data_IF_125006839069
#
_entry.id   IF_125006839069
#
_cell.length_a   1.000
_cell.length_b   1.000
_cell.length_c   1.000
_cell.angle_alpha   90.00
_cell.angle_beta   90.00
_cell.angle_gamma   90.00
#
_symmetry.space_group_name_H-M   'P 1'
#
loop_
_entity.id
_entity.type
_entity.pdbx_description
1 polymer ?
#
# COMPACT_ATOMS: atom_id res chain seq x y z
N UNK A 1 18.37 -20.11 -7.65
CA UNK A 1 17.44 -18.66 -7.70
C UNK A 1 16.99 -18.38 -9.50
N UNK A 2 16.23 -18.02 -9.48
CA UNK A 2 15.87 -17.46 -11.01
C UNK A 2 16.58 -16.42 -11.16
N UNK A 3 17.12 -16.09 -12.59
CA UNK A 3 18.26 -14.30 -12.40
C UNK A 3 17.66 -13.70 -13.11
N UNK A 4 16.85 -13.45 -13.28
CA UNK A 4 15.27 -12.44 -13.47
C UNK A 4 14.68 -12.01 -12.10
N UNK A 5 14.81 -12.65 -10.91
CA UNK A 5 14.21 -12.54 -9.72
C UNK A 5 15.54 -11.87 -9.09
N UNK A 6 16.78 -12.82 -9.24
CA UNK A 6 18.23 -11.86 -8.85
C UNK A 6 18.42 -10.16 -9.46
N UNK A 7 18.33 -9.94 -10.61
CA UNK A 7 18.53 -8.47 -11.28
C UNK A 7 17.28 -7.78 -11.05
N UNK A 8 16.23 -7.88 -10.79
CA UNK A 8 15.49 -6.63 -9.78
C UNK A 8 15.27 -6.68 -8.72
N UNK A 9 15.48 -7.73 -7.82
CA UNK A 9 15.83 -7.38 -6.61
C UNK A 9 17.25 -7.07 -5.67
N UNK A 10 17.90 -7.70 -6.29
CA UNK A 10 19.56 -7.46 -6.31
C UNK A 10 20.03 -6.04 -6.97
N UNK A 11 19.85 -6.08 -7.60
CA UNK A 11 20.46 -4.72 -8.74
C UNK A 11 19.53 -3.72 -8.57
N UNK A 12 18.17 -3.79 -8.92
CA UNK A 12 17.54 -2.55 -9.22
C UNK A 12 18.15 -2.35 -10.35
N UNK A 13 16.87 -1.97 -11.43
CA UNK A 13 17.82 -1.26 -12.93
C UNK A 13 17.91 0.11 -13.21
N UNK A 14 18.93 0.82 -13.42
CA UNK A 14 19.23 1.95 -13.86
C UNK A 14 17.97 3.25 -14.10
N UNK A 15 17.35 2.24 -14.69
CA UNK A 15 15.75 3.29 -15.15
C UNK A 15 14.78 2.82 -14.12
N UNK A 16 14.74 3.96 -13.79
CA UNK A 16 13.55 3.99 -12.42
C UNK A 16 12.34 3.92 -13.05
N UNK A 17 11.91 4.14 -14.54
CA UNK A 17 10.66 3.78 -15.00
C UNK A 17 10.78 2.04 -14.76
N UNK A 18 11.70 1.31 -15.41
CA UNK A 18 12.12 -0.13 -15.97
C UNK A 18 11.68 -0.59 -14.20
N UNK A 19 12.13 -0.17 -13.41
CA UNK A 19 12.13 -0.57 -12.25
C UNK A 19 10.74 -0.84 -11.67
N UNK A 20 10.17 0.16 -11.92
CA UNK A 20 8.66 0.14 -11.29
C UNK A 20 8.12 -0.29 -12.70
N UNK A 21 8.45 -0.65 -13.49
CA UNK A 21 7.46 -1.59 -14.46
C UNK A 21 7.54 -3.03 -14.40
N UNK A 22 8.77 -3.04 -14.02
CA UNK A 22 9.38 -4.41 -13.32
C UNK A 22 8.59 -5.12 -12.33
N UNK A 23 8.62 -4.24 -10.89
CA UNK A 23 7.95 -4.45 -9.89
C UNK A 23 6.05 -4.21 -10.19
N UNK A 24 5.80 -3.95 -10.90
CA UNK A 24 4.21 -4.35 -11.20
C UNK A 24 3.94 -5.30 -11.93
N UNK A 25 5.20 -5.90 -13.11
CA UNK A 25 4.93 -6.92 -13.43
C UNK A 25 5.19 -8.39 -12.19
N UNK A 26 5.82 -8.19 -11.32
CA UNK A 26 5.78 -9.24 -10.75
C UNK A 26 4.35 -9.48 -9.75
N UNK A 27 3.83 -8.27 -9.35
CA UNK A 27 2.34 -8.32 -8.95
C UNK A 27 1.70 -9.27 -9.83
N UNK A 28 1.83 -9.26 -11.02
CA UNK A 28 1.23 -9.97 -12.04
C UNK A 28 1.62 -11.46 -12.08
N UNK A 29 2.77 -11.72 -11.49
CA UNK A 29 2.99 -12.99 -11.90
C UNK A 29 2.67 -13.72 -10.32
N UNK A 30 2.44 -13.59 -9.30
CA UNK A 30 1.54 -13.74 -8.19
C UNK A 30 0.47 -13.34 -7.97
N UNK A 31 -0.19 -13.13 -8.97
CA UNK A 31 -1.44 -12.35 -8.93
C UNK A 31 -2.58 -14.14 -9.84
N UNK A 32 -3.21 -14.29 -8.45
CA UNK A 32 -4.69 -15.84 -9.26
C UNK A 32 -5.19 -14.93 -10.46
N UNK A 33 -5.00 -16.16 -11.12
CA UNK A 33 -5.42 -17.15 -12.64
C UNK A 33 -6.15 -17.38 -12.96
N UNK A 34 -7.31 -17.12 -13.36
CA UNK A 34 -8.45 -18.69 -13.71
C UNK A 34 -7.63 -19.27 -14.29
N UNK A 35 -6.99 -19.45 -15.12
CA UNK A 35 -6.45 -20.46 -16.51
C UNK A 35 -5.31 -21.87 -15.16
N UNK A 36 -4.79 -20.67 -14.07
CA UNK A 36 -3.81 -21.64 -13.44
C UNK A 36 -4.62 -22.20 -12.32
N UNK A 37 -5.57 -22.27 -11.99
CA UNK A 37 -6.85 -22.88 -10.73
C UNK A 37 -6.59 -23.74 -10.77
N UNK A 38 -6.48 -24.96 -9.63
CA UNK A 38 -6.34 -26.36 -9.82
C UNK A 38 -7.53 -27.37 -10.35
N UNK A 39 -9.37 -26.70 -10.04
CA UNK A 39 -9.73 -27.22 -10.85
C UNK A 39 -9.64 -27.16 -12.31
N UNK A 40 -8.53 -26.23 -12.96
CA UNK A 40 -7.86 -26.29 -14.68
C UNK A 40 -7.05 -27.22 -14.45
N UNK A 41 -6.84 -27.97 -13.81
CA UNK A 41 -5.95 -29.09 -13.60
C UNK A 41 -4.05 -28.63 -13.44
N UNK A 42 -3.82 -27.05 -12.75
CA UNK A 42 -3.04 -26.83 -12.74
C UNK A 42 -2.05 -26.84 -11.58
N UNK A 43 -1.24 -27.74 -11.52
CA UNK A 43 -0.20 -27.92 -10.25
C UNK A 43 -0.07 -26.84 -9.69
N UNK A 44 -0.18 -26.25 -8.56
CA UNK A 44 0.16 -25.00 -7.48
C UNK A 44 1.50 -25.85 -6.27
N UNK A 45 1.89 -25.81 -6.23
CA UNK A 45 2.92 -26.09 -4.98
C UNK A 45 2.28 -25.14 -3.84
N UNK A 46 2.14 -25.97 -2.73
CA UNK A 46 1.22 -26.10 -1.36
C UNK A 46 1.82 -24.55 -0.90
N UNK A 47 3.13 -24.40 -0.72
CA UNK A 47 4.25 -23.21 0.15
C UNK A 47 5.19 -22.74 -1.10
N UNK A 48 4.36 -22.55 -2.01
CA UNK A 48 4.69 -21.58 -3.37
C UNK A 48 4.52 -19.97 -2.77
N UNK A 49 3.70 -19.62 -2.20
CA UNK A 49 3.38 -18.32 -1.43
C UNK A 49 4.42 -17.88 -0.78
N UNK A 50 4.50 -18.91 0.16
CA UNK A 50 5.91 -18.39 1.23
C UNK A 50 7.52 -18.51 1.23
N UNK A 51 7.34 -19.42 0.24
CA UNK A 51 8.59 -19.22 -0.21
C UNK A 51 8.81 -17.85 -1.34
N UNK A 52 7.65 -17.62 -2.23
CA UNK A 52 7.70 -16.67 -2.72
C UNK A 52 8.27 -14.85 -1.90
N UNK A 53 7.59 -15.26 -0.49
CA UNK A 53 7.53 -14.29 0.42
C UNK A 53 8.81 -14.28 1.05
N UNK A 54 9.31 -15.03 1.35
CA UNK A 54 11.13 -15.44 2.06
C UNK A 54 11.70 -15.28 1.22
N UNK A 55 11.86 -15.72 -0.22
CA UNK A 55 12.80 -15.20 -0.96
C UNK A 55 13.08 -14.14 -1.68
N UNK A 56 11.80 -13.33 -2.37
CA UNK A 56 11.48 -12.24 -2.89
C UNK A 56 11.74 -10.50 -1.94
N UNK A 57 10.60 -11.18 -1.11
CA UNK A 57 10.18 -9.88 -0.31
C UNK A 57 11.09 -9.21 1.00
N UNK A 58 11.18 -10.46 1.74
CA UNK A 58 11.58 -10.57 3.16
C UNK A 58 12.94 -9.73 3.23
N UNK A 59 14.33 -10.32 2.51
CA UNK A 59 15.33 -9.93 2.23
C UNK A 59 15.52 -8.63 1.68
N UNK A 60 14.56 -7.89 0.80
CA UNK A 60 13.99 -6.08 0.87
C UNK A 60 13.60 -5.38 1.47
N UNK A 61 12.90 -6.02 2.54
CA UNK A 61 12.10 -5.09 3.44
C UNK A 61 13.31 -4.07 3.87
N UNK A 62 14.46 -4.19 4.16
CA UNK A 62 15.58 -3.28 4.62
C UNK A 62 15.42 -2.35 3.03
N UNK A 63 15.70 -2.60 1.81
CA UNK A 63 16.25 -1.65 0.81
C UNK A 63 14.48 -0.80 0.66
N UNK A 64 13.35 -0.75 1.18
CA UNK A 64 12.96 -0.07 1.35
C UNK A 64 13.05 1.72 1.42
N UNK A 65 13.79 1.42 2.50
CA UNK A 65 14.44 2.56 2.98
C UNK A 65 15.80 3.17 2.05
N UNK A 66 15.55 4.57 2.22
CA UNK A 66 16.98 5.02 1.35
C UNK A 66 18.46 4.72 2.40
N UNK A 67 19.29 4.38 1.66
CA UNK A 67 20.45 4.08 2.32
C UNK A 67 20.69 5.19 3.42
N UNK A 68 20.81 5.62 4.79
CA UNK A 68 21.66 6.33 5.03
C UNK A 68 23.20 6.45 4.19
N UNK A 69 24.06 7.73 4.83
CA UNK A 69 25.02 7.57 4.22
C UNK A 69 26.17 7.46 4.64
N UNK A 70 26.05 5.93 5.12
CA UNK A 70 27.39 5.36 6.12
C UNK A 70 27.56 3.69 5.60
N UNK A 71 28.23 3.49 4.52
CA UNK A 71 29.17 2.90 4.48
C UNK A 71 30.44 3.15 3.28
N UNK A 72 31.62 3.49 3.52
CA UNK A 72 32.34 3.58 2.36
C UNK A 72 32.71 3.27 1.12
N UNK A 73 32.67 4.29 -0.22
CA UNK A 73 33.45 3.71 -0.99
C UNK A 73 32.73 4.15 -2.41
N UNK A 74 33.34 5.33 -2.84
CA UNK A 74 33.03 6.07 -4.55
C UNK A 74 32.07 5.81 -4.74
N UNK A 75 31.82 6.86 -5.75
CA UNK A 75 30.85 8.00 -6.39
C UNK A 75 29.61 8.03 -5.99
N UNK A 76 28.96 9.23 -5.09
CA UNK A 76 27.79 9.50 -4.61
C UNK A 76 26.80 9.51 -6.27
N UNK A 77 25.95 8.14 -5.86
CA UNK A 77 24.59 8.55 -6.69
C UNK A 77 23.74 9.26 -6.55
N UNK A 78 23.04 10.40 -7.08
CA UNK A 78 22.62 11.08 -6.13
C UNK A 78 21.73 11.01 -5.20
N UNK A 79 21.17 11.80 -4.31
CA UNK A 79 20.48 11.04 -3.35
C UNK A 79 18.39 10.58 -3.98
N UNK A 80 18.54 11.73 -5.23
CA UNK A 80 17.15 11.14 -5.56
C UNK A 80 17.05 9.92 -6.29
N UNK A 81 18.15 9.04 -6.68
CA UNK A 81 18.03 7.58 -7.18
C UNK A 81 18.14 6.81 -6.29
N UNK A 82 18.51 6.99 -5.09
CA UNK A 82 18.29 6.20 -3.52
C UNK A 82 17.06 6.13 -3.69
N UNK A 83 16.60 7.27 -3.45
CA UNK A 83 15.18 7.31 -3.24
C UNK A 83 14.07 6.85 -3.94
N UNK A 84 14.49 6.68 -5.73
CA UNK A 84 13.36 5.81 -6.29
C UNK A 84 13.62 4.27 -6.76
N UNK A 85 14.86 4.18 -6.22
CA UNK A 85 14.68 2.42 -5.92
C UNK A 85 14.68 1.73 -4.67
N UNK A 86 14.34 2.84 -3.51
CA UNK A 86 13.34 2.32 -1.91
C UNK A 86 12.26 2.79 -2.62
N UNK A 87 11.88 3.45 -3.57
CA UNK A 87 10.16 3.63 -4.07
C UNK A 87 10.24 2.17 -4.76
N UNK A 88 11.18 1.77 -5.28
CA UNK A 88 10.43 0.90 -6.64
C UNK A 88 10.32 -0.94 -5.78
N UNK A 89 11.34 -0.63 -4.66
CA UNK A 89 11.25 -1.91 -3.81
C UNK A 89 10.04 -2.02 -2.98
N UNK A 90 9.25 -0.61 -2.33
CA UNK A 90 8.20 -0.58 -1.92
C UNK A 90 7.35 -0.91 -2.70
N UNK A 91 7.14 -0.63 -4.11
CA UNK A 91 6.12 -0.83 -5.07
C UNK A 91 6.02 -2.51 -5.09
N UNK A 92 7.51 -3.13 -5.78
CA UNK A 92 7.30 -4.79 -5.86
C UNK A 92 6.99 -5.22 -4.05
N UNK A 93 7.36 -4.63 -3.58
CA UNK A 93 7.06 -5.24 -2.02
C UNK A 93 5.07 -5.69 -1.93
N UNK A 94 4.79 -4.56 -1.90
CA UNK A 94 3.29 -4.20 -2.11
C UNK A 94 2.55 -5.05 -3.06
N UNK A 95 3.11 -4.90 -4.25
CA UNK A 95 2.45 -6.14 -5.49
C UNK A 95 2.70 -7.53 -5.30
N UNK A 96 3.73 -8.02 -4.21
CA UNK A 96 3.68 -9.43 -4.12
C UNK A 96 2.77 -9.46 -2.76
N UNK A 97 2.82 -8.51 -2.06
CA UNK A 97 2.15 -8.91 -0.63
C UNK A 97 0.35 -8.98 -0.69
N UNK A 98 -0.33 -7.99 -2.04
CA UNK A 98 -1.36 -7.83 -2.07
C UNK A 98 -1.79 -9.61 -2.74
N UNK A 99 -1.35 -10.32 -2.70
CA UNK A 99 -1.54 -11.75 -3.40
C UNK A 99 -1.20 -13.00 -1.86
N UNK A 100 -0.51 -12.64 -1.80
CA UNK A 100 -0.29 -13.28 -0.21
C UNK A 100 -0.77 -13.12 0.94
N UNK A 101 -0.76 -14.35 2.01
CA UNK A 101 -1.58 -14.62 3.28
C UNK A 101 -0.90 -14.22 4.06
N UNK A 102 -1.47 -13.20 5.33
CA UNK A 102 -1.30 -12.52 6.67
C UNK A 102 0.00 -13.55 7.15
N UNK A 103 -0.51 -14.69 7.45
CA UNK A 103 0.53 -15.69 8.17
C UNK A 103 1.66 -15.66 7.30
N UNK A 104 2.00 -15.61 6.02
CA UNK A 104 3.47 -15.36 5.79
C UNK A 104 4.41 -14.40 6.02
N UNK A 105 3.69 -13.23 6.50
CA UNK A 105 4.49 -12.22 6.32
C UNK A 105 4.07 -11.16 8.31
N UNK A 106 3.31 -12.02 9.23
CA UNK A 106 3.28 -11.74 10.38
C UNK A 106 4.51 -11.56 11.13
N UNK A 107 5.30 -12.04 10.62
CA UNK A 107 6.86 -11.93 11.75
C UNK A 107 7.26 -10.59 11.32
N UNK A 108 7.00 -10.22 9.97
CA UNK A 108 7.80 -9.01 9.89
C UNK A 108 6.71 -7.81 9.95
N UNK A 109 5.70 -8.23 10.46
CA UNK A 109 4.37 -6.98 10.36
C UNK A 109 4.74 -5.61 10.76
N UNK A 110 5.58 -5.43 11.75
CA UNK A 110 6.18 -3.92 11.98
C UNK A 110 7.13 -3.43 10.96
N UNK A 111 7.97 -4.39 10.02
CA UNK A 111 8.64 -3.33 9.30
C UNK A 111 7.99 -3.03 7.82
N UNK A 112 6.89 -4.33 7.61
CA UNK A 112 6.19 -3.73 6.50
C UNK A 112 4.70 -2.51 6.74
N UNK A 113 4.82 -2.66 8.33
CA UNK A 113 3.54 -1.49 8.55
C UNK A 113 4.39 -0.19 8.53
N UNK A 114 5.82 0.07 8.70
CA UNK A 114 6.64 1.42 8.86
C UNK A 114 6.95 1.77 6.70
N UNK A 115 7.48 0.90 6.26
CA UNK A 115 7.42 0.75 5.02
C UNK A 115 5.95 0.92 4.43
N UNK A 116 4.85 0.98 4.75
CA UNK A 116 3.48 1.45 4.42
C UNK A 116 3.22 2.77 4.72
N UNK A 117 3.57 3.19 5.99
CA UNK A 117 3.47 4.53 6.34
C UNK A 117 4.12 5.31 5.43
N UNK A 118 5.46 5.09 5.47
CA UNK A 118 6.66 5.69 4.34
C UNK A 118 5.46 5.73 2.64
N UNK A 119 4.93 4.78 2.31
CA UNK A 119 4.88 4.81 1.18
C UNK A 119 3.57 5.43 0.65
N UNK A 120 2.59 5.74 1.81
CA UNK A 120 1.58 6.79 1.81
C UNK A 120 2.01 8.27 1.50
N UNK A 121 3.14 8.01 1.55
CA UNK A 121 3.83 9.68 1.36
C UNK A 121 4.59 10.04 -0.10
N UNK A 122 5.25 9.01 -0.41
CA UNK A 122 5.88 8.72 -1.68
C UNK A 122 5.35 8.10 -3.07
N UNK A 123 4.43 7.24 -3.10
CA UNK A 123 4.07 6.65 -4.28
C UNK A 123 3.06 6.94 -4.55
N UNK A 124 3.06 6.92 -5.87
CA UNK A 124 2.04 7.26 -7.06
C UNK A 124 0.93 6.77 -7.11
N UNK A 125 -0.05 8.11 -6.94
CA UNK A 125 -1.20 7.70 -7.08
C UNK A 125 -1.96 7.09 -8.26
N UNK A 126 -1.03 7.16 -9.68
CA UNK A 126 -1.86 6.34 -10.74
C UNK A 126 -1.44 5.07 -10.40
N UNK A 127 -2.12 4.55 -10.34
CA UNK A 127 -1.82 2.98 -10.93
C UNK A 127 -2.24 2.28 -9.70
N UNK A 128 -1.96 0.99 -9.28
CA UNK A 128 -2.21 0.49 -8.25
C UNK A 128 -1.26 -0.05 -7.34
N UNK A 129 -0.72 0.61 -7.61
CA UNK A 129 0.43 0.82 -6.06
C UNK A 129 -0.14 1.18 -5.05
N UNK A 130 -0.48 2.66 -4.82
CA UNK A 130 -0.95 3.07 -3.54
C UNK A 130 -2.52 2.02 -3.36
N UNK A 131 -2.98 1.50 -4.02
CA UNK A 131 -4.16 0.40 -3.64
C UNK A 131 -3.70 -0.55 -3.02
N UNK A 132 -2.66 -1.04 -3.69
CA UNK A 132 -2.10 -3.00 -3.18
C UNK A 132 -1.66 -2.38 -1.81
N UNK A 133 -0.51 -1.26 -1.94
CA UNK A 133 -0.78 -0.64 -0.20
C UNK A 133 -1.96 -0.74 1.13
N UNK A 134 -2.39 0.11 0.93
CA UNK A 134 -4.38 0.20 1.46
C UNK A 134 -4.79 -1.25 1.67
N UNK A 135 -4.48 -1.92 0.78
CA UNK A 135 -4.64 -3.31 0.80
C UNK A 135 -4.46 -3.99 1.83
N UNK A 136 -3.36 -4.17 1.93
CA UNK A 136 -2.41 -4.69 3.02
C UNK A 136 -2.45 -3.86 4.55
N UNK A 137 -2.72 -2.43 4.19
CA UNK A 137 -2.87 -1.55 5.60
C UNK A 137 -4.49 -2.19 6.40
N UNK A 138 -5.45 -2.47 5.24
CA UNK A 138 -6.98 -2.69 5.98
C UNK A 138 -6.66 -4.05 6.60
N UNK A 139 -5.96 -5.14 5.67
CA UNK A 139 -5.54 -6.42 5.81
C UNK A 139 -5.50 -6.68 7.30
N UNK A 140 -4.15 -6.28 7.58
CA UNK A 140 -3.23 -5.96 8.67
C UNK A 140 -4.55 -4.92 9.98
N UNK A 141 -5.07 -4.38 9.65
CA UNK A 141 -5.66 -4.07 11.03
C UNK A 141 -6.81 -4.89 11.00
N UNK A 142 -7.26 -5.94 10.20
CA UNK A 142 -8.25 -6.90 10.92
C UNK A 142 -7.74 -8.40 11.17
N UNK A 143 -6.34 -8.20 11.07
CA UNK A 143 -5.74 -9.24 11.97
C UNK A 143 -4.94 -8.85 12.72
N UNK A 144 -4.23 -8.27 12.73
CA UNK A 144 -2.93 -7.53 13.91
C UNK A 144 -3.40 -6.07 14.21
N UNK A 145 -4.17 -5.54 14.62
CA UNK A 145 -4.33 -3.79 14.66
C UNK A 145 -3.38 -3.36 16.11
N UNK A 146 -2.67 -4.20 16.83
CA UNK A 146 -1.69 -4.04 17.52
C UNK A 146 -0.43 -3.32 16.61
N UNK A 147 -0.42 -4.27 15.66
CA UNK A 147 1.12 -3.85 15.03
C UNK A 147 1.19 -1.82 14.23
N UNK A 148 -0.29 -1.81 14.00
CA UNK A 148 -0.72 0.01 13.84
C UNK A 148 -0.92 0.97 14.73
N UNK A 149 -0.90 0.37 15.92
CA UNK A 149 -1.26 1.14 16.84
C UNK A 149 -0.13 2.65 17.05
N UNK A 150 1.11 2.16 17.32
CA UNK A 150 2.33 3.41 17.50
C UNK A 150 1.93 4.23 16.23
N UNK A 151 1.56 3.66 14.94
CA UNK A 151 1.59 4.52 13.83
C UNK A 151 0.43 5.21 13.15
N UNK A 152 -0.67 5.35 14.23
CA UNK A 152 -1.64 5.81 13.80
C UNK A 152 -1.81 7.41 13.61
N UNK A 153 -1.05 8.12 14.13
CA UNK A 153 -0.75 9.52 13.86
C UNK A 153 -0.30 9.68 12.52
N UNK A 154 0.71 8.40 11.80
CA UNK A 154 1.31 8.64 10.57
C UNK A 154 0.47 8.06 9.29
N UNK A 155 -0.48 7.22 9.56
CA UNK A 155 -1.77 6.55 9.07
C UNK A 155 -2.45 7.88 9.13
N UNK A 156 -2.82 8.31 9.89
CA UNK A 156 -4.55 9.42 9.60
C UNK A 156 -3.68 10.39 9.12
N UNK A 157 -2.85 11.01 8.69
CA UNK A 157 -2.08 11.96 7.80
C UNK A 157 -2.02 11.86 6.77
N UNK A 158 -1.12 10.33 6.25
CA UNK A 158 -1.18 9.65 5.39
C UNK A 158 -2.16 9.54 4.39
N UNK A 159 -3.32 9.20 4.93
CA UNK A 159 -4.92 8.29 4.60
C UNK A 159 -5.31 9.65 3.72
N UNK A 160 -5.25 10.68 4.61
CA UNK A 160 -6.08 11.80 4.28
C UNK A 160 -5.18 12.55 3.14
N UNK A 161 -4.12 12.07 2.78
CA UNK A 161 -3.09 12.79 2.25
C UNK A 161 -3.80 11.50 0.53
N UNK A 162 -3.75 10.60 0.88
CA UNK A 162 -4.14 9.75 -0.16
C UNK A 162 -5.85 9.88 -0.64
N UNK A 163 -6.68 10.09 0.18
CA UNK A 163 -7.91 10.40 0.01
C UNK A 163 -7.97 11.64 -0.84
N UNK A 164 -7.58 12.86 -0.52
CA UNK A 164 -7.82 13.78 -1.17
C UNK A 164 -6.50 13.97 -2.33
N UNK A 165 -5.82 13.15 -2.62
CA UNK A 165 -5.14 13.51 -3.97
C UNK A 165 -5.95 12.38 -4.84
N UNK A 166 -5.82 10.93 -4.50
CA UNK A 166 -7.31 10.18 -5.52
C UNK A 166 -8.36 11.14 -5.49
N UNK A 167 -8.96 11.67 -4.94
CA UNK A 167 -9.72 12.49 -5.27
C UNK A 167 -9.89 13.60 -6.52
N UNK A 168 -8.41 14.37 -6.25
CA UNK A 168 -8.27 15.60 -6.93
C UNK A 168 -7.85 15.11 -8.68
N UNK A 169 -7.03 13.86 -8.70
CA UNK A 169 -6.24 13.16 -9.72
C UNK A 169 -7.65 13.09 -10.47
N UNK A 170 -8.50 12.02 -10.09
CA UNK A 170 -9.90 11.36 -10.03
C UNK A 170 -10.94 12.11 -11.23
N UNK A 171 -10.97 13.14 -9.97
CA UNK A 171 -11.66 14.27 -10.92
C UNK A 171 -11.27 15.57 -12.19
N UNK A 172 -10.17 14.91 -12.43
CA UNK A 172 -9.80 15.87 -13.95
C UNK A 172 -8.86 17.06 -13.19
N UNK A 173 -8.63 16.90 -12.27
CA UNK A 173 -7.91 18.34 -11.97
C UNK A 173 -6.21 18.06 -12.66
N UNK A 174 -5.88 17.61 -13.11
CA UNK A 174 -4.39 17.26 -13.68
C UNK A 174 -4.61 16.69 -15.15
N UNK A 175 -3.67 17.52 -15.77
CA UNK A 175 -4.45 17.61 -17.83
C UNK A 175 -4.00 16.56 -18.27
N UNK A 176 -4.08 15.10 -17.69
CA UNK A 176 -3.37 14.33 -18.55
C UNK A 176 -4.97 12.97 -18.47
N UNK A 177 -5.29 12.35 -19.61
CA UNK A 177 -6.40 11.67 -19.99
C UNK A 177 -5.69 10.03 -18.88
N UNK A 178 -6.95 9.81 -17.58
CA UNK A 178 -7.22 8.47 -17.47
C UNK A 178 -7.09 7.39 -18.00
N UNK A 179 -6.41 6.12 -18.05
CA UNK A 179 -7.17 5.07 -18.18
C UNK A 179 -8.30 4.78 -17.43
N UNK A 180 -8.94 3.94 -18.17
CA UNK A 180 -10.41 2.97 -16.79
C UNK A 180 -10.50 2.16 -16.22
N UNK A 181 -8.67 1.39 -16.11
CA UNK A 181 -7.89 0.96 -15.04
C UNK A 181 -7.41 1.80 -13.82
N UNK A 182 -7.00 3.06 -13.72
CA UNK A 182 -6.72 4.23 -12.99
C UNK A 182 -7.92 4.75 -12.51
N UNK A 183 -8.84 4.94 -13.36
CA UNK A 183 -9.63 5.65 -12.68
C UNK A 183 -10.59 4.98 -11.74
N UNK A 184 -10.63 3.22 -11.80
CA UNK A 184 -10.76 2.49 -11.29
C UNK A 184 -10.21 1.79 -9.91
N UNK A 185 -8.88 2.20 -10.07
CA UNK A 185 -7.98 2.05 -9.00
C UNK A 185 -8.13 3.41 -7.64
N UNK A 186 -7.99 4.97 -8.39
CA UNK A 186 -8.30 5.74 -7.54
C UNK A 186 -9.67 5.51 -6.85
N UNK A 187 -10.77 5.05 -7.71
CA UNK A 187 -11.87 5.09 -6.98
C UNK A 187 -11.83 3.95 -5.27
N UNK A 188 -11.33 3.10 -5.67
CA UNK A 188 -10.67 2.04 -4.81
C UNK A 188 -9.78 2.68 -4.16
N UNK A 189 -8.72 3.07 -3.98
CA UNK A 189 -8.21 4.23 -2.92
C UNK A 189 -9.09 4.32 -1.64
N UNK A 190 -9.93 5.18 -2.74
CA UNK A 190 -10.47 6.12 -1.85
C UNK A 190 -11.77 5.68 -0.99
N UNK A 191 -12.24 4.54 -1.25
CA UNK A 191 -13.04 3.83 -0.68
C UNK A 191 -12.19 2.52 0.73
N UNK A 192 -10.91 2.34 0.07
CA UNK A 192 -10.19 1.82 1.23
C UNK A 192 -9.59 2.65 2.23
N UNK A 193 -9.04 3.93 1.73
CA UNK A 193 -9.17 4.59 2.73
C UNK A 193 -10.48 5.41 3.71
N UNK A 194 -11.15 5.34 3.24
CA UNK A 194 -12.93 5.09 4.30
C UNK A 194 -13.13 4.21 4.94
N UNK A 195 -12.68 2.50 4.40
CA UNK A 195 -12.80 1.64 5.07
C UNK A 195 -12.03 1.52 5.95
N UNK A 196 -10.92 1.68 5.95
CA UNK A 196 -10.10 1.99 7.13
C UNK A 196 -10.54 2.74 8.47
N UNK A 197 -10.99 4.08 7.87
CA UNK A 197 -11.23 4.76 8.79
C UNK A 197 -12.20 4.17 9.57
N UNK A 198 -13.37 3.74 8.82
CA UNK A 198 -14.57 3.46 9.44
C UNK A 198 -14.21 2.09 10.52
N UNK A 199 -13.25 1.16 10.11
CA UNK A 199 -13.10 0.12 11.20
C UNK A 199 -12.48 1.10 12.57
N UNK A 200 -11.36 1.80 12.31
CA UNK A 200 -11.14 2.32 13.27
C UNK A 200 -11.64 2.39 14.97
N UNK A 201 -12.82 2.70 14.79
CA UNK A 201 -13.77 3.16 16.50
C UNK A 201 -14.56 1.78 16.55
N UNK A 202 -14.31 0.67 15.54
CA UNK A 202 -14.75 -0.83 15.89
C UNK A 202 -13.40 -1.54 16.53
N UNK A 203 -12.59 -1.30 16.14
CA UNK A 203 -11.00 -1.98 16.55
C UNK A 203 -10.26 -1.59 17.94
N UNK A 204 -10.13 -0.26 18.05
CA UNK A 204 -9.47 0.48 18.98
C UNK A 204 -10.52 1.09 20.32
N UNK A 205 -10.18 1.61 21.50
CA UNK A 205 -10.40 2.37 22.31
C UNK A 205 -10.95 3.43 21.94
N UNK A 206 -11.72 4.25 22.55
CA UNK A 206 -11.78 5.52 22.60
C UNK A 206 -10.62 6.31 22.80
N UNK A 207 -10.14 6.22 23.41
CA UNK A 207 -8.92 6.76 24.60
C UNK A 207 -7.81 7.08 23.51
N UNK A 208 -7.70 5.99 22.59
CA UNK A 208 -6.73 6.12 21.87
C UNK A 208 -6.97 6.77 20.33
N UNK A 209 -8.39 7.01 20.08
CA UNK A 209 -8.69 7.52 19.11
C UNK A 209 -9.16 8.95 19.09
N UNK A 210 -9.23 9.35 20.35
CA UNK A 210 -9.66 10.79 20.61
C UNK A 210 -8.83 12.07 20.12
N UNK A 211 -7.26 12.04 20.33
CA UNK A 211 -6.35 12.51 19.74
C UNK A 211 -6.89 13.19 18.15
N UNK A 212 -6.96 12.10 17.09
CA UNK A 212 -7.13 12.28 16.21
C UNK A 212 -8.77 12.48 15.36
N UNK A 213 -9.67 12.68 16.30
CA UNK A 213 -11.01 12.80 15.81
C UNK A 213 -11.04 14.19 15.35
N UNK A 214 -10.80 15.22 16.04
CA UNK A 214 -10.52 16.68 14.80
C UNK A 214 -10.35 16.66 13.71
N UNK A 215 -8.49 16.43 13.56
CA UNK A 215 -8.14 15.61 12.62
C UNK A 215 -9.25 15.02 11.65
N UNK A 216 -9.63 14.43 11.64
CA UNK A 216 -10.65 13.51 10.53
C UNK A 216 -12.09 13.60 10.63
N UNK A 217 -12.75 14.60 11.66
CA UNK A 217 -14.05 15.10 11.63
C UNK A 217 -14.70 15.69 10.31
N UNK A 218 -13.15 16.93 9.63
CA UNK A 218 -13.42 17.85 8.76
C UNK A 218 -13.54 16.93 7.61
N UNK A 219 -12.02 16.20 7.33
CA UNK A 219 -12.35 15.53 5.88
C UNK A 219 -13.57 13.79 5.81
N UNK A 220 -13.68 13.31 6.71
CA UNK A 220 -14.86 12.97 6.84
C UNK A 220 -16.26 13.12 5.59
N UNK A 221 -16.47 14.77 6.50
CA UNK A 221 -17.43 15.21 6.20
C UNK A 221 -17.78 15.64 4.35
N UNK A 222 -16.43 16.18 4.51
CA UNK A 222 -15.93 16.38 3.13
C UNK A 222 -16.13 15.36 2.12
N UNK A 223 -15.69 13.93 2.76
CA UNK A 223 -15.67 12.49 1.53
C UNK A 223 -17.20 11.96 1.89
N UNK A 224 -18.03 12.79 2.73
CA UNK A 224 -19.40 12.65 1.84
C UNK A 224 -20.31 12.95 1.02
N UNK A 225 -19.46 14.07 0.03
CA UNK A 225 -19.57 14.59 -1.17
C UNK A 225 -19.13 13.88 -2.42
N UNK A 226 -18.35 12.79 -2.32
CA UNK A 226 -17.90 12.19 -3.42
C UNK A 226 -18.55 11.85 -4.22
N UNK A 227 -18.13 12.07 -5.75
CA UNK A 227 -19.01 11.54 -6.74
C UNK A 227 -19.57 10.26 -6.89
N UNK A 228 -19.22 9.26 -6.44
CA UNK A 228 -19.21 7.73 -6.38
C UNK A 228 -20.21 7.31 -5.24
N UNK A 229 -21.18 7.08 -5.79
CA UNK A 229 -22.11 6.86 -4.69
C UNK A 229 -21.89 5.41 -3.58
N UNK A 230 -21.48 4.44 -3.97
CA UNK A 230 -20.51 3.62 -3.12
C UNK A 230 -19.69 4.44 -2.02
N UNK A 231 -19.02 4.94 -2.71
CA UNK A 231 -17.76 5.73 -1.89
C UNK A 231 -18.38 6.84 -0.92
N UNK A 232 -19.45 7.43 -1.22
CA UNK A 232 -20.12 8.13 -0.01
C UNK A 232 -20.85 7.52 1.01
N UNK A 233 -21.35 6.06 0.92
CA UNK A 233 -22.08 5.98 1.47
C UNK A 233 -20.74 4.99 2.83
N UNK A 234 -19.62 4.66 2.30
CA UNK A 234 -18.75 4.48 3.09
C UNK A 234 -18.37 5.34 4.03
N UNK A 235 -18.26 6.83 3.55
CA UNK A 235 -17.46 8.16 4.24
C UNK A 235 -19.06 8.02 5.37
N UNK A 236 -20.23 8.47 4.75
CA UNK A 236 -20.89 8.62 5.84
C UNK A 236 -20.65 7.03 6.72
N UNK A 237 -20.70 5.75 6.70
CA UNK A 237 -20.85 5.11 7.82
C UNK A 237 -19.44 4.98 8.34
N UNK A 238 -18.19 5.81 8.02
CA UNK A 238 -17.23 6.25 8.81
C UNK A 238 -17.35 7.53 9.74
N UNK A 239 -18.09 8.63 8.93
CA UNK A 239 -18.14 9.45 9.87
C UNK A 239 -19.36 9.52 11.01
N UNK A 240 -20.48 8.56 11.06
CA UNK A 240 -20.75 8.39 12.06
C UNK A 240 -20.26 7.68 12.86
N UNK A 241 -19.18 6.15 12.50
CA UNK A 241 -18.23 5.84 13.87
C UNK A 241 -17.56 6.59 14.29
N UNK A 242 -16.97 7.61 14.00
CA UNK A 242 -15.83 8.59 14.61
C UNK A 242 -16.92 9.82 15.52
N UNK A 243 -18.16 10.19 15.34
CA UNK A 243 -19.00 11.03 16.19
C UNK A 243 -19.73 10.45 17.13
N UNK A 244 -19.37 9.56 16.87
CA UNK A 244 -20.31 8.37 17.99
C UNK A 244 -18.72 7.82 19.00
N UNK A 245 -17.34 8.01 18.65
CA UNK A 245 -16.40 8.67 20.03
C UNK A 245 -17.06 9.26 20.91
N UNK A 246 -17.23 8.82 21.88
CA UNK A 246 -17.33 9.37 23.33
C UNK A 246 -15.77 9.06 24.47
#
# INVERSE_FOLDING_TARGET
MNSLLRLVCDEAPPNPAMGRQLARNFGLLVSPKECLQRENHAVRKRLGEAWIYHQVVQPHLGKCFPGSAGDGGSSVPGQQEQEQDAVSHAVATFALLRHARYEHYADDVAQIVRVAVRSLGTLEFRGVEMESCLVILVGILEKDPEALKDHLSGLTRGLIKVYTEAKAVGTGQRDEPLSPRDANSLNMCRKLVLDFFRKLPATYEAHSLLPYRNQLLRPLSLSCGDPVREIRRTALAARQAWENLA
#
